data_IF_644665832074
#
_entry.id   IF_644665832074
#
_cell.length_a   1.000
_cell.length_b   1.000
_cell.length_c   1.000
_cell.angle_alpha   90.00
_cell.angle_beta   90.00
_cell.angle_gamma   90.00
#
_symmetry.space_group_name_H-M   'P 1'
#
loop_
_entity.id
_entity.type
_entity.pdbx_description
1 polymer ?
#
# COMPACT_ATOMS: atom_id res chain seq x y z
N UNK A 1 -14.50 51.68 19.73
CA UNK A 1 -14.81 51.27 20.83
C UNK A 1 -14.03 49.93 21.05
N UNK A 2 -13.33 49.66 21.67
CA UNK A 2 -12.27 48.33 21.77
C UNK A 2 -12.65 47.52 21.78
N UNK A 3 -13.21 45.79 21.79
CA UNK A 3 -13.01 44.83 21.59
C UNK A 3 -11.99 43.45 21.68
N UNK A 4 -10.84 43.68 22.18
CA UNK A 4 -9.81 42.53 22.43
C UNK A 4 -10.12 41.75 22.74
N UNK A 5 -10.57 40.25 21.94
CA UNK A 5 -11.03 39.18 22.76
C UNK A 5 -9.68 37.99 22.27
N UNK A 6 -9.14 37.69 23.73
CA UNK A 6 -8.37 37.12 23.40
C UNK A 6 -8.61 35.47 23.34
N UNK A 7 -7.96 35.04 22.48
CA UNK A 7 -8.17 33.67 21.77
C UNK A 7 -7.01 33.26 22.24
N UNK A 8 -7.19 31.87 23.75
CA UNK A 8 -6.58 31.07 24.02
C UNK A 8 -6.44 30.18 23.13
N UNK A 9 -5.08 29.97 22.73
CA UNK A 9 -4.24 29.10 21.50
C UNK A 9 -3.86 27.35 23.00
N UNK A 10 -5.05 26.88 22.99
CA UNK A 10 -5.21 25.43 22.95
C UNK A 10 -4.13 24.93 22.64
N UNK A 11 -3.10 24.56 23.01
CA UNK A 11 -2.25 23.56 22.43
C UNK A 11 -2.48 22.06 22.70
N UNK A 12 -3.30 21.30 22.08
CA UNK A 12 -4.11 20.19 22.05
C UNK A 12 -2.30 19.48 21.83
N UNK A 13 -1.59 19.10 21.97
CA UNK A 13 -0.82 17.96 22.12
C UNK A 13 -1.71 16.81 21.37
N UNK A 14 -1.69 17.08 20.63
CA UNK A 14 -1.45 15.42 19.17
C UNK A 14 -0.44 14.83 19.89
N UNK A 15 -0.71 13.43 20.63
CA UNK A 15 0.40 12.89 20.52
C UNK A 15 0.79 12.12 19.44
N UNK A 16 2.04 12.72 19.15
CA UNK A 16 2.69 12.19 17.96
C UNK A 16 3.42 10.99 18.68
N UNK A 17 2.64 10.06 18.45
CA UNK A 17 3.28 8.71 18.49
C UNK A 17 4.20 8.65 17.59
N UNK A 18 5.35 8.20 17.58
CA UNK A 18 6.82 8.46 17.13
C UNK A 18 6.28 6.91 15.88
N UNK A 19 6.30 7.17 14.70
CA UNK A 19 6.89 6.05 14.02
C UNK A 19 7.74 5.82 14.14
N UNK A 20 7.35 4.17 14.75
CA UNK A 20 8.51 2.84 14.80
C UNK A 20 8.53 2.96 13.57
N UNK A 21 9.96 2.89 12.77
CA UNK A 21 10.54 2.52 11.47
C UNK A 21 9.99 1.19 11.14
N UNK A 22 9.13 1.12 10.56
CA UNK A 22 8.02 -0.48 9.99
C UNK A 22 7.09 -0.38 10.54
N UNK A 23 6.18 0.63 10.71
CA UNK A 23 4.30 0.54 11.18
C UNK A 23 4.19 1.05 10.29
N UNK A 24 3.05 0.63 9.63
CA UNK A 24 1.89 2.01 8.62
C UNK A 24 1.52 3.03 9.90
N UNK A 25 1.19 3.92 9.51
CA UNK A 25 0.22 4.78 10.02
C UNK A 25 -1.13 4.20 10.20
N UNK A 26 -1.76 4.32 11.77
CA UNK A 26 -3.07 3.92 12.35
C UNK A 26 -4.52 3.68 11.07
N UNK A 27 -4.58 4.85 10.07
CA UNK A 27 -5.45 4.35 8.98
C UNK A 27 -5.05 3.64 8.01
N UNK A 28 -3.63 3.43 7.70
CA UNK A 28 -3.00 2.39 6.85
C UNK A 28 -3.76 1.01 7.68
N UNK A 29 -3.09 0.72 8.39
CA UNK A 29 -3.40 -0.27 9.03
C UNK A 29 -4.33 -1.04 9.61
N UNK A 30 -5.32 0.35 9.53
CA UNK A 30 -7.01 -0.17 9.87
C UNK A 30 -7.68 -0.55 8.84
N UNK A 31 -7.52 0.19 7.86
CA UNK A 31 -7.93 0.08 6.30
C UNK A 31 -7.61 -1.54 6.02
N UNK A 32 -6.30 -2.42 5.62
CA UNK A 32 -6.03 -3.08 5.72
C UNK A 32 -6.27 -4.18 6.13
N UNK A 33 -6.59 -4.37 7.45
CA UNK A 33 -7.27 -5.10 8.60
C UNK A 33 -8.50 -5.37 8.30
N UNK A 34 -9.40 -4.28 7.72
CA UNK A 34 -10.62 -4.51 7.95
C UNK A 34 -10.86 -4.80 6.11
N UNK A 35 -10.04 -4.78 5.19
CA UNK A 35 -10.24 -5.28 3.95
C UNK A 35 -9.86 -6.95 4.03
N UNK A 36 -8.88 -7.18 4.36
CA UNK A 36 -8.22 -8.36 4.61
C UNK A 36 -7.97 -9.14 5.95
N UNK A 37 -9.15 -9.47 6.55
CA UNK A 37 -9.25 -10.10 7.84
C UNK A 37 -8.29 -11.16 7.66
N UNK A 38 -7.42 -11.05 8.87
CA UNK A 38 -6.28 -12.31 9.85
C UNK A 38 -5.56 -12.48 8.72
N UNK A 39 -4.64 -11.39 8.08
CA UNK A 39 -2.95 -11.30 7.31
C UNK A 39 -2.31 -10.81 8.57
N UNK A 40 -1.28 -11.25 8.10
CA UNK A 40 -0.09 -10.64 8.77
C UNK A 40 0.69 -9.65 7.94
N UNK A 41 0.61 -8.88 8.79
CA UNK A 41 1.46 -6.95 8.19
C UNK A 41 3.05 -7.58 8.28
N UNK A 42 3.85 -8.14 7.52
CA UNK A 42 5.11 -8.52 7.23
C UNK A 42 6.20 -6.80 7.00
N UNK A 43 5.39 -5.93 6.41
CA UNK A 43 6.68 -5.14 5.90
C UNK A 43 5.25 -3.51 5.72
N UNK A 44 6.24 -2.33 5.57
CA UNK A 44 5.48 -1.26 5.37
C UNK A 44 6.35 -0.31 5.42
N UNK A 45 6.42 0.26 3.47
CA UNK A 45 7.13 1.15 3.02
C UNK A 45 6.31 2.35 2.21
N UNK A 46 6.81 3.62 3.12
CA UNK A 46 6.74 4.89 2.76
C UNK A 46 6.78 5.28 1.38
N UNK A 47 6.10 5.66 0.00
CA UNK A 47 6.33 6.15 -0.99
C UNK A 47 5.84 7.12 -1.66
N UNK A 48 6.39 8.13 -2.48
CA UNK A 48 5.90 8.90 -3.51
C UNK A 48 5.35 8.47 -4.70
N UNK A 49 3.96 8.07 -4.84
CA UNK A 49 3.73 8.39 -6.21
C UNK A 49 3.18 9.62 -6.63
N UNK A 50 3.72 10.02 -7.95
CA UNK A 50 3.06 11.07 -8.58
C UNK A 50 3.09 12.33 -7.30
N UNK A 51 3.63 12.21 -6.72
CA UNK A 51 3.80 13.50 -5.54
C UNK A 51 2.44 13.36 -4.50
N UNK A 52 1.99 12.15 -4.16
CA UNK A 52 1.45 12.23 -3.56
C UNK A 52 1.88 11.15 -2.19
N UNK A 53 1.87 10.66 -0.89
CA UNK A 53 2.54 9.75 -0.21
C UNK A 53 1.12 8.40 -0.01
N UNK A 54 2.04 7.42 -0.21
CA UNK A 54 1.31 6.44 -0.61
C UNK A 54 1.99 5.24 0.39
N UNK A 55 1.67 4.11 1.21
CA UNK A 55 2.01 3.16 2.02
C UNK A 55 2.39 2.11 1.15
N UNK A 56 3.12 0.97 0.52
CA UNK A 56 3.15 -0.14 0.15
C UNK A 56 3.06 -1.06 1.40
N UNK A 57 2.02 -1.61 1.34
CA UNK A 57 2.26 -2.70 3.06
C UNK A 57 2.11 -4.01 2.09
N UNK A 58 2.96 -4.89 2.65
CA UNK A 58 3.76 -5.99 2.21
C UNK A 58 2.96 -6.99 3.54
N UNK A 59 1.86 -8.01 3.11
CA UNK A 59 0.77 -8.74 3.58
C UNK A 59 1.12 -10.52 3.49
N UNK A 60 0.83 -10.86 4.47
CA UNK A 60 0.64 -12.57 4.21
C UNK A 60 -0.64 -13.35 4.67
N UNK A 61 -1.34 -14.01 3.82
CA UNK A 61 -2.59 -14.77 4.06
C UNK A 61 -2.18 -15.96 5.08
N UNK A 62 -3.21 -15.99 6.14
CA UNK A 62 -3.69 -17.92 6.24
C UNK A 62 -3.49 -18.45 4.83
N UNK A 63 -2.35 -19.85 5.66
CA UNK A 63 -1.77 -20.70 4.45
C UNK A 63 -0.73 -19.87 3.31
N UNK A 64 -0.25 -18.69 3.73
CA UNK A 64 1.40 -18.30 3.17
C UNK A 64 1.47 -17.27 2.30
N UNK A 65 0.09 -17.25 1.11
CA UNK A 65 0.15 -16.49 0.49
C UNK A 65 0.89 -14.88 0.46
N UNK A 66 1.65 -14.86 -0.26
CA UNK A 66 1.58 -12.85 -0.03
C UNK A 66 0.81 -12.15 -1.28
N UNK A 67 0.32 -10.96 -1.11
CA UNK A 67 0.49 -9.87 -1.36
C UNK A 67 0.62 -8.50 -0.96
N UNK A 68 0.76 -7.28 -1.41
CA UNK A 68 1.05 -6.22 -1.63
C UNK A 68 -0.14 -5.35 -1.93
N UNK A 69 -0.32 -4.00 -0.71
CA UNK A 69 -1.65 -3.77 -1.18
C UNK A 69 -1.07 -1.84 -0.89
N UNK A 70 -1.18 -1.01 -2.25
CA UNK A 70 -0.72 0.45 -2.04
C UNK A 70 -2.05 1.26 -1.17
N UNK A 71 -1.87 1.48 -0.24
CA UNK A 71 -2.24 2.64 0.90
C UNK A 71 -2.43 4.35 0.91
N UNK A 72 -2.87 4.89 0.27
CA UNK A 72 -3.25 6.17 0.89
C UNK A 72 -2.82 6.75 1.95
N UNK A 73 -2.27 7.73 2.78
CA UNK A 73 -2.12 7.99 3.69
C UNK A 73 -3.48 7.53 4.82
N UNK A 74 -4.49 8.24 4.28
CA UNK A 74 -5.87 8.15 4.85
C UNK A 74 -6.58 6.80 4.56
N UNK A 75 -5.71 5.92 4.14
CA UNK A 75 -6.37 4.41 4.72
C UNK A 75 -6.85 3.73 3.31
N UNK A 76 -7.24 5.11 2.21
CA UNK A 76 -8.00 4.66 0.93
C UNK A 76 -7.02 3.73 0.03
N UNK A 77 -7.83 2.15 0.34
CA UNK A 77 -6.66 1.59 -0.73
C UNK A 77 -6.96 1.69 -2.04
N UNK A 78 -5.75 1.94 -2.77
CA UNK A 78 -5.34 2.56 -3.83
C UNK A 78 -5.42 1.35 -5.23
N UNK A 79 -4.80 0.11 -4.80
CA UNK A 79 -4.25 -0.88 -5.41
C UNK A 79 -4.16 -2.25 -4.31
N UNK A 80 -3.99 -3.44 -4.90
CA UNK A 80 -3.58 -4.73 -4.86
C UNK A 80 -3.06 -5.59 -5.85
N UNK A 81 -1.91 -5.91 -5.38
CA UNK A 81 -1.20 -6.90 -6.32
C UNK A 81 -0.93 -7.96 -5.60
N UNK A 82 -1.04 -9.57 -6.16
CA UNK A 82 -0.65 -10.43 -6.05
C UNK A 82 0.18 -11.40 -6.86
N UNK A 83 1.15 -11.98 -7.03
CA UNK A 83 1.96 -12.55 -7.16
C UNK A 83 1.84 -13.77 -7.73
N UNK A 84 1.41 -13.69 -9.36
CA UNK A 84 1.09 -14.99 -10.14
C UNK A 84 2.25 -15.73 -10.51
N UNK A 85 2.19 -16.86 -10.76
CA UNK A 85 3.00 -17.56 -11.75
C UNK A 85 3.03 -17.19 -13.09
N UNK A 86 4.20 -16.92 -13.59
CA UNK A 86 4.55 -16.77 -15.41
C UNK A 86 4.00 -16.63 -16.63
N UNK A 87 3.43 -18.80 -16.07
CA UNK A 87 2.87 -19.26 -16.79
C UNK A 87 1.38 -18.93 -16.91
N UNK A 88 0.67 -18.51 -15.87
CA UNK A 88 -0.56 -17.64 -15.68
C UNK A 88 -0.82 -17.21 -16.66
N UNK A 89 0.15 -16.22 -17.23
CA UNK A 89 -0.13 -14.65 -17.84
C UNK A 89 -1.07 -15.39 -19.18
N UNK A 90 -1.82 -14.28 -19.42
CA UNK A 90 -2.32 -14.45 -20.52
C UNK A 90 -1.57 -15.06 -22.15
N UNK A 91 -1.86 -16.00 -22.77
CA UNK A 91 -0.75 -16.02 -24.06
C UNK A 91 -0.32 -14.89 -24.82
N UNK A 92 -1.52 -14.17 -24.80
CA UNK A 92 -1.37 -12.54 -25.68
C UNK A 92 -0.35 -11.98 -25.09
N UNK A 93 -0.05 -11.93 -23.88
CA UNK A 93 1.01 -10.88 -22.82
C UNK A 93 2.01 -11.59 -22.95
N UNK A 94 2.61 -13.05 -22.95
CA UNK A 94 3.57 -13.81 -22.88
C UNK A 94 4.00 -13.37 -24.56
N UNK A 95 3.27 -14.07 -25.34
CA UNK A 95 3.99 -13.18 -26.56
C UNK A 95 4.55 -12.15 -27.27
N UNK A 96 3.52 -11.13 -26.49
CA UNK A 96 3.82 -9.93 -26.73
C UNK A 96 5.17 -9.64 -25.82
N UNK A 97 5.58 -9.72 -24.62
CA UNK A 97 7.04 -9.94 -23.87
C UNK A 97 8.10 -10.57 -24.88
N UNK A 98 8.41 -11.72 -25.14
CA UNK A 98 8.84 -12.63 -25.87
C UNK A 98 9.03 -11.27 -27.27
N UNK A 99 8.03 -11.52 -28.01
CA UNK A 99 8.68 -10.69 -28.75
C UNK A 99 9.41 -9.23 -29.05
N UNK A 100 8.70 -8.11 -27.81
CA UNK A 100 9.72 -7.29 -27.50
C UNK A 100 10.97 -7.38 -26.74
N UNK A 101 11.27 -8.38 -25.83
CA UNK A 101 12.44 -9.04 -25.15
C UNK A 101 12.59 -10.31 -25.53
N UNK A 102 13.61 -10.49 -27.05
CA UNK A 102 13.49 -11.71 -26.83
C UNK A 102 15.15 -12.38 -26.62
N UNK A 103 15.32 -11.49 -25.79
CA UNK A 103 16.68 -12.14 -24.86
C UNK A 103 16.65 -11.90 -23.21
N UNK A 104 15.19 -11.79 -23.23
CA UNK A 104 14.74 -11.33 -21.25
C UNK A 104 14.15 -13.01 -20.87
N UNK A 105 14.41 -13.12 -20.05
CA UNK A 105 13.24 -14.05 -19.37
C UNK A 105 12.38 -13.83 -17.99
N UNK A 106 11.43 -13.77 -18.28
CA UNK A 106 10.44 -13.23 -17.45
C UNK A 106 10.18 -14.50 -16.03
N UNK A 107 10.83 -13.41 -14.41
CA UNK A 107 10.82 -14.46 -13.24
C UNK A 107 10.14 -14.09 -12.80
N UNK A 108 8.79 -13.32 -12.70
CA UNK A 108 7.80 -13.67 -11.80
C UNK A 108 6.84 -12.11 -12.69
N UNK A 109 5.32 -12.37 -11.91
CA UNK A 109 4.39 -11.60 -12.45
C UNK A 109 3.45 -10.90 -11.40
N UNK A 110 2.72 -9.85 -11.54
CA UNK A 110 1.93 -9.43 -10.42
C UNK A 110 0.59 -9.31 -11.45
N UNK A 111 -0.47 -9.64 -10.90
CA UNK A 111 -1.88 -9.37 -11.26
C UNK A 111 -2.12 -8.10 -10.52
N UNK A 112 -2.56 -7.35 -10.85
CA UNK A 112 -2.67 -5.55 -10.43
C UNK A 112 -4.19 -5.04 -10.52
N UNK A 113 -5.25 -4.79 -9.34
CA UNK A 113 -6.63 -4.47 -9.76
C UNK A 113 -6.51 -3.51 -8.40
N UNK A 114 -7.76 -2.53 -9.17
CA UNK A 114 -7.49 -1.42 -7.96
C UNK A 114 -8.45 -1.23 -7.05
N UNK A 115 -7.86 -0.72 -6.27
CA UNK A 115 -8.36 -1.09 -4.75
C UNK A 115 -9.86 -0.59 -4.62
N UNK A 116 -10.65 -1.15 -3.34
CA UNK A 116 -11.64 -1.14 -2.76
C UNK A 116 -12.07 -0.22 -1.84
#
# INVERSE_FOLDING_TARGET
MHRILFVALCLLAVPVRADEPGRCPAPVIASVNKAFPNVTISACKHERDHGKDIFEVKLTKPGGDRLEVDVAADGTILQVEEPIAVDALPNAVRKAFAAKYPRAKATGANKQTAGK
#
